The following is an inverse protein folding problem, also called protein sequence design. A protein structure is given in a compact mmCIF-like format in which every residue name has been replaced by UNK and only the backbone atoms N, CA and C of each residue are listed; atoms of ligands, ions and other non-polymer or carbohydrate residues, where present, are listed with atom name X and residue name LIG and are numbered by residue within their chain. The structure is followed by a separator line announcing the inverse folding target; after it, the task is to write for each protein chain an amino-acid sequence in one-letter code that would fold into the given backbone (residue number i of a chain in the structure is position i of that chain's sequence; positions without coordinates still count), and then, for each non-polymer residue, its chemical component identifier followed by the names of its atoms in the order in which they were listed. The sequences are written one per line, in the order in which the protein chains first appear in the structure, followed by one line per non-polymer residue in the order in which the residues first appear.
data_IF_722337651971
#
_entry.id   IF_722337651971
#
_cell.length_a   1.000
_cell.length_b   1.000
_cell.length_c   1.000
_cell.angle_alpha   90.00
_cell.angle_beta   90.00
_cell.angle_gamma   90.00
#
_symmetry.space_group_name_H-M   'P 1'
#
loop_
_entity.id
_entity.type
_entity.pdbx_description
1 polymer ?
#
# COMPACT_ATOMS: atom_id res chain seq x y z
N UNK A 1 -31.73 -15.82 24.65
CA UNK A 1 -30.18 -15.81 23.99
C UNK A 1 -29.68 -16.96 25.12
N UNK A 2 -29.09 -17.90 24.74
CA UNK A 2 -28.31 -19.20 25.88
C UNK A 2 -26.78 -18.65 26.12
N UNK A 3 -26.61 -18.65 27.39
CA UNK A 3 -25.64 -18.18 27.66
C UNK A 3 -24.05 -18.96 26.96
N UNK A 4 -24.45 -19.97 26.43
CA UNK A 4 -23.28 -20.67 25.43
C UNK A 4 -23.33 -19.57 24.11
N UNK A 5 -23.75 -18.94 23.56
CA UNK A 5 -24.14 -18.37 22.41
C UNK A 5 -23.50 -17.15 22.94
N UNK A 6 -23.47 -16.53 24.14
CA UNK A 6 -22.81 -15.03 24.39
C UNK A 6 -21.33 -15.60 24.90
N UNK A 7 -21.04 -16.81 25.77
CA UNK A 7 -19.66 -16.78 25.76
C UNK A 7 -18.90 -17.23 23.99
N UNK A 8 -19.46 -17.68 23.73
CA UNK A 8 -18.71 -17.98 22.27
C UNK A 8 -18.42 -16.97 21.92
N UNK A 9 -19.45 -15.87 21.40
CA UNK A 9 -19.29 -14.15 20.58
C UNK A 9 -18.41 -13.67 21.64
N UNK A 10 -18.36 -13.74 22.74
CA UNK A 10 -17.27 -13.05 23.14
C UNK A 10 -15.96 -13.69 23.21
N UNK A 11 -15.65 -14.54 23.24
CA UNK A 11 -14.44 -15.19 23.00
C UNK A 11 -14.13 -15.11 21.55
N UNK A 12 -14.85 -15.34 20.51
CA UNK A 12 -14.46 -15.11 19.29
C UNK A 12 -13.94 -13.79 18.88
N UNK A 13 -14.91 -12.82 19.45
CA UNK A 13 -14.43 -11.26 19.21
C UNK A 13 -13.10 -10.62 19.96
N UNK A 14 -12.69 -11.65 21.54
CA UNK A 14 -11.73 -11.50 21.87
C UNK A 14 -10.60 -11.90 21.51
N UNK A 15 -10.16 -12.81 20.45
CA UNK A 15 -9.27 -13.68 20.06
C UNK A 15 -8.94 -12.85 18.35
N UNK A 16 -10.16 -12.23 17.78
CA UNK A 16 -9.75 -11.74 16.90
C UNK A 16 -8.99 -9.86 17.04
N UNK A 17 -9.26 -9.34 17.82
CA UNK A 17 -8.81 -8.53 18.76
C UNK A 17 -7.41 -8.57 19.39
N UNK A 18 -7.43 -9.65 19.92
CA UNK A 18 -6.11 -10.34 20.26
C UNK A 18 -4.96 -10.39 19.10
N UNK A 19 -4.86 -11.28 17.89
CA UNK A 19 -4.23 -11.29 16.71
C UNK A 19 -4.26 -10.09 16.02
N UNK A 20 -5.48 -9.30 16.08
CA UNK A 20 -4.82 -7.92 15.67
C UNK A 20 -3.62 -7.01 16.10
N UNK A 21 -4.07 -7.46 17.54
CA UNK A 21 -2.98 -6.60 18.16
C UNK A 21 -1.77 -7.00 18.21
N UNK A 22 -1.67 -8.59 18.25
CA UNK A 22 -0.44 -9.05 18.05
C UNK A 22 0.20 -8.49 16.53
N UNK A 23 -0.85 -8.75 15.38
CA UNK A 23 -0.18 -8.44 13.94
C UNK A 23 -0.12 -6.40 13.86
N UNK A 24 -0.77 -5.55 14.18
CA UNK A 24 -0.19 -4.68 14.33
C UNK A 24 1.01 -3.67 14.53
N UNK A 25 2.09 -3.99 14.84
CA UNK A 25 3.18 -3.35 15.04
C UNK A 25 4.16 -4.16 13.46
N UNK A 26 3.27 -5.60 12.92
CA UNK A 26 4.42 -5.62 11.52
C UNK A 26 3.52 -4.96 10.62
N UNK A 27 2.20 -4.38 10.84
CA UNK A 27 1.70 -3.69 9.60
C UNK A 27 2.10 -2.08 9.88
N UNK A 28 2.57 -1.16 11.35
CA UNK A 28 2.29 -0.19 11.15
C UNK A 28 3.58 0.17 10.80
N UNK A 29 4.21 1.31 10.03
CA UNK A 29 5.13 2.67 10.00
C UNK A 29 5.33 2.94 11.70
N UNK A 30 6.60 2.88 11.74
CA UNK A 30 7.26 3.48 13.48
C UNK A 30 7.08 4.94 12.67
N UNK A 31 7.15 6.19 14.39
CA UNK A 31 7.08 6.84 14.25
C UNK A 31 8.09 8.07 13.07
N UNK A 32 9.33 7.23 13.30
CA UNK A 32 10.67 7.74 12.99
C UNK A 32 10.74 7.74 11.19
N UNK A 33 10.36 6.12 10.89
CA UNK A 33 9.83 6.07 9.23
C UNK A 33 8.42 6.82 8.99
N UNK A 34 7.24 7.53 9.67
CA UNK A 34 6.54 8.33 9.23
C UNK A 34 6.78 10.05 9.26
N UNK A 35 8.08 10.56 9.87
CA UNK A 35 9.02 11.42 10.29
C UNK A 35 9.89 11.34 8.73
N UNK A 36 10.52 10.28 8.47
CA UNK A 36 11.53 10.32 7.27
C UNK A 36 10.80 10.45 5.85
N UNK A 37 9.34 10.27 5.61
CA UNK A 37 8.43 10.29 4.89
C UNK A 37 7.77 11.35 4.58
N UNK A 38 7.98 12.29 5.28
CA UNK A 38 7.76 13.82 5.49
C UNK A 38 8.70 14.46 5.13
N UNK A 39 10.05 13.93 4.88
CA UNK A 39 11.06 14.84 4.21
C UNK A 39 11.49 14.61 2.90
N UNK A 40 11.47 15.82 2.18
CA UNK A 40 11.44 15.35 0.93
C UNK A 40 12.73 15.55 0.03
N UNK A 41 13.48 14.71 -0.33
CA UNK A 41 14.46 13.28 -0.44
C UNK A 41 14.73 13.73 -2.21
N UNK A 42 16.02 14.28 -2.48
CA UNK A 42 16.22 14.35 -3.99
C UNK A 42 16.32 13.02 -4.35
N UNK A 43 15.99 13.47 -5.86
CA UNK A 43 15.37 12.26 -6.86
C UNK A 43 16.45 11.21 -7.00
N UNK A 44 17.78 11.90 -6.75
CA UNK A 44 19.17 11.14 -7.10
C UNK A 44 19.25 10.23 -6.33
N UNK A 45 18.94 10.51 -4.78
CA UNK A 45 19.00 9.43 -3.82
C UNK A 45 17.94 8.41 -3.50
N UNK A 46 16.91 8.58 -4.32
CA UNK A 46 15.62 7.31 -4.43
C UNK A 46 15.94 6.22 -4.68
N UNK A 47 17.06 5.73 -5.68
CA UNK A 47 17.30 4.93 -6.46
C UNK A 47 16.33 4.41 -7.19
N UNK A 48 16.32 3.26 -7.59
CA UNK A 48 15.75 2.16 -8.88
C UNK A 48 14.04 1.86 -7.97
N UNK A 49 13.17 2.28 -8.79
CA UNK A 49 11.42 1.88 -8.82
C UNK A 49 11.24 0.71 -9.35
N UNK A 50 10.38 0.04 -8.62
CA UNK A 50 10.01 -1.15 -9.56
C UNK A 50 8.64 -0.99 -9.66
N UNK A 51 8.37 -0.63 -11.47
CA UNK A 51 7.49 -0.80 -11.97
C UNK A 51 6.34 -1.90 -12.39
N UNK A 52 6.85 -3.11 -12.02
CA UNK A 52 6.42 -4.77 -11.86
C UNK A 52 6.34 -4.63 -13.33
N UNK A 53 5.37 -4.71 -14.06
CA UNK A 53 5.57 -5.14 -15.70
C UNK A 53 6.18 -4.37 -16.71
N UNK A 54 6.73 -3.16 -16.14
CA UNK A 54 7.65 -1.87 -17.00
C UNK A 54 9.06 -2.13 -16.51
N UNK A 55 9.23 -3.07 -15.41
CA UNK A 55 10.98 -3.00 -15.14
C UNK A 55 10.91 -2.48 -13.84
N UNK A 56 12.58 -2.12 -13.45
CA UNK A 56 13.13 -1.32 -12.36
C UNK A 56 13.55 -0.04 -13.34
N UNK A 57 13.25 1.07 -12.89
CA UNK A 57 13.66 2.20 -13.84
C UNK A 57 14.26 3.06 -12.50
N UNK A 58 14.66 4.08 -13.06
CA UNK A 58 15.72 4.53 -11.86
C UNK A 58 14.70 6.20 -12.10
N UNK A 59 14.46 6.61 -10.65
CA UNK A 59 13.67 7.82 -10.23
C UNK A 59 13.95 9.05 -11.26
N UNK A 60 15.22 9.61 -11.49
CA UNK A 60 15.30 10.63 -12.06
C UNK A 60 15.09 10.49 -13.17
N UNK A 61 15.40 9.42 -13.94
CA UNK A 61 14.41 9.20 -15.65
C UNK A 61 13.02 9.14 -15.56
N UNK A 62 12.32 8.92 -14.30
CA UNK A 62 10.92 8.86 -14.20
C UNK A 62 10.64 10.65 -14.21
N UNK A 63 10.95 10.88 -13.45
CA UNK A 63 10.50 13.08 -13.71
C UNK A 63 11.19 13.12 -15.07
N UNK A 64 12.14 13.04 -15.24
CA UNK A 64 12.33 13.46 -17.08
C UNK A 64 11.08 13.02 -18.24
N UNK A 65 10.90 11.62 -18.04
CA UNK A 65 9.59 11.08 -18.79
C UNK A 65 8.64 11.61 -18.22
N UNK A 66 8.15 12.25 -16.98
CA UNK A 66 7.25 12.79 -17.04
C UNK A 66 6.94 14.22 -17.12
N UNK A 67 8.33 15.15 -17.20
CA UNK A 67 8.37 16.32 -17.85
C UNK A 67 8.46 16.50 -19.47
N UNK A 68 8.46 15.30 -20.10
CA UNK A 68 8.07 15.04 -21.56
C UNK A 68 6.66 14.67 -21.96
N UNK A 69 6.41 14.06 -20.81
CA UNK A 69 4.78 13.07 -20.92
C UNK A 69 4.38 13.52 -19.80
N UNK A 70 3.63 14.58 -19.75
CA UNK A 70 2.45 15.13 -18.42
C UNK A 70 1.22 14.42 -18.65
N UNK A 71 1.25 13.86 -17.55
CA UNK A 71 -0.18 12.92 -17.46
C UNK A 71 -1.59 13.94 -17.68
N UNK A 72 -2.17 13.35 -18.92
CA UNK A 72 -3.23 14.33 -19.41
C UNK A 72 -4.46 14.56 -18.10
N UNK A 73 -4.47 13.87 -17.16
CA UNK A 73 -5.43 14.19 -15.67
C UNK A 73 -4.33 14.54 -14.60
N UNK A 74 -4.08 15.36 -14.16
CA UNK A 74 -3.87 15.77 -12.84
C UNK A 74 -4.55 15.00 -11.53
N UNK A 75 -4.95 14.08 -10.78
CA UNK A 75 -6.22 13.84 -10.30
C UNK A 75 -6.96 12.23 -10.56
N UNK A 76 -6.67 11.68 -11.73
CA UNK A 76 -7.07 10.53 -12.02
C UNK A 76 -7.47 9.32 -11.77
N UNK A 77 -8.26 8.84 -10.91
CA UNK A 77 -8.06 7.22 -10.50
C UNK A 77 -7.24 6.72 -11.70
N UNK A 78 -6.40 5.44 -11.38
CA UNK A 78 -5.93 4.77 -12.37
C UNK A 78 -6.94 4.21 -12.90
N UNK A 79 -6.86 3.91 -14.52
CA UNK A 79 -7.84 3.26 -15.04
C UNK A 79 -7.94 1.82 -14.81
N UNK A 80 -9.05 1.40 -14.15
CA UNK A 80 -9.50 0.09 -13.68
C UNK A 80 -8.99 -1.15 -14.79
N UNK A 81 -8.07 -1.95 -14.33
CA UNK A 81 -7.51 -2.69 -15.04
C UNK A 81 -8.84 -3.49 -15.48
N UNK A 82 -9.59 -3.68 -16.20
CA UNK A 82 -10.46 -4.46 -16.37
C UNK A 82 -9.67 -5.93 -16.87
N UNK A 83 -9.17 -6.71 -15.98
CA UNK A 83 -8.88 -8.35 -16.04
C UNK A 83 -9.96 -8.94 -16.06
N UNK A 84 -10.27 -9.05 -17.79
CA UNK A 84 -11.65 -10.19 -18.12
C UNK A 84 -10.88 -11.64 -17.98
N UNK A 85 -11.28 -12.30 -16.40
CA UNK A 85 -10.76 -13.56 -16.70
C UNK A 85 -11.37 -14.32 -18.14
N UNK A 86 -10.41 -14.26 -19.20
CA UNK A 86 -10.21 -15.28 -19.94
C UNK A 86 -10.42 -17.13 -19.56
N UNK A 87 -11.68 -17.57 -18.78
CA UNK A 87 -11.43 -18.77 -18.77
C UNK A 87 -11.31 -19.67 -19.74
N UNK A 88 -10.43 -20.66 -19.92
CA UNK A 88 -10.90 -22.05 -20.24
C UNK A 88 -10.94 -22.67 -19.52
#
# INVERSE_FOLDING_TARGET
MDRASLLFCTLSLALSLLISILFFPLATLTQKELEASRLPVPAEEMGDLDLGDFGSVSVPELVDYYLENPPDRWGGEAPVRQVRFQGC
#
